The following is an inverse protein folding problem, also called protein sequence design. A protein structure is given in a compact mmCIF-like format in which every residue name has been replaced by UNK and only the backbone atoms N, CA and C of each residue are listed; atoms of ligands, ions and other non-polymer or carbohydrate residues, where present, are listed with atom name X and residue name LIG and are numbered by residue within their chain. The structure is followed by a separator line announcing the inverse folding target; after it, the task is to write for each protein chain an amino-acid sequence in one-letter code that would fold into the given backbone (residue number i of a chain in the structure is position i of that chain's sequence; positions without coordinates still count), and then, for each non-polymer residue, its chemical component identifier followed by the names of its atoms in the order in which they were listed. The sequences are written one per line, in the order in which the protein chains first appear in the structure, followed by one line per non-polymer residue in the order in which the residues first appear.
data_IF_568561654996
#
_entry.id   IF_568561654996
#
_cell.length_a   1.000
_cell.length_b   1.000
_cell.length_c   1.000
_cell.angle_alpha   90.00
_cell.angle_beta   90.00
_cell.angle_gamma   90.00
#
_symmetry.space_group_name_H-M   'P 1'
#
loop_
_entity.id
_entity.type
_entity.pdbx_description
1 polymer ?
#
# COMPACT_ATOMS: atom_id res chain seq x y z
N UNK A 1 77.41 9.55 17.74
CA UNK A 1 76.98 9.71 16.10
C UNK A 1 75.35 9.96 16.37
N UNK A 2 74.98 10.99 15.77
CA UNK A 2 73.41 11.27 16.19
C UNK A 2 72.45 10.85 15.37
N UNK A 3 71.60 10.53 16.00
CA UNK A 3 70.14 10.13 14.96
C UNK A 3 69.54 11.02 13.67
N UNK A 4 69.72 10.25 12.63
CA UNK A 4 68.66 11.25 11.81
C UNK A 4 67.51 11.24 12.10
N UNK A 5 66.36 12.24 11.73
CA UNK A 5 64.98 12.20 11.80
C UNK A 5 64.65 11.19 10.44
N UNK A 6 63.73 10.53 10.39
CA UNK A 6 63.11 10.12 8.89
C UNK A 6 62.15 11.20 8.89
N UNK A 7 61.79 12.01 8.11
CA UNK A 7 61.14 13.02 7.53
C UNK A 7 60.70 12.27 5.97
N UNK A 8 59.16 11.23 6.50
CA UNK A 8 58.32 10.98 6.02
C UNK A 8 57.46 12.45 4.94
N UNK A 9 57.77 12.53 3.96
CA UNK A 9 57.68 13.41 3.14
C UNK A 9 55.92 13.25 2.96
N UNK A 10 54.74 13.60 3.67
CA UNK A 10 53.46 13.46 3.15
C UNK A 10 53.61 14.19 1.69
N UNK A 11 53.56 13.26 0.95
CA UNK A 11 53.42 13.74 -0.59
C UNK A 11 51.34 13.95 -0.50
N UNK A 12 51.20 15.15 -1.34
CA UNK A 12 49.32 15.74 -0.92
C UNK A 12 49.04 14.43 -2.38
N UNK A 13 48.62 14.00 -1.87
CA UNK A 13 47.67 12.97 -2.68
C UNK A 13 47.29 13.79 -3.51
N UNK A 14 47.26 13.61 -5.46
CA UNK A 14 46.16 14.64 -5.76
C UNK A 14 44.72 14.24 -5.76
N UNK A 15 44.19 15.77 -5.43
CA UNK A 15 42.93 15.35 -5.45
C UNK A 15 42.16 15.12 -6.99
N UNK A 16 41.99 13.55 -6.75
CA UNK A 16 41.10 13.04 -8.18
C UNK A 16 39.65 13.23 -7.46
N UNK A 17 38.95 14.60 -8.49
CA UNK A 17 37.72 14.68 -8.63
C UNK A 17 36.96 13.00 -8.63
N UNK A 18 35.74 12.80 -7.56
CA UNK A 18 35.68 11.60 -7.74
C UNK A 18 34.38 11.56 -8.62
N UNK A 19 34.44 11.02 -9.76
CA UNK A 19 33.47 11.16 -10.78
C UNK A 19 32.02 11.26 -9.96
N UNK A 20 30.66 11.82 -10.97
CA UNK A 20 29.81 11.93 -10.30
C UNK A 20 29.11 10.88 -10.16
N UNK A 21 27.76 10.52 -9.29
CA UNK A 21 27.31 9.19 -9.17
C UNK A 21 26.24 9.18 -9.87
N UNK A 22 26.00 8.10 -10.81
CA UNK A 22 24.98 7.71 -11.65
C UNK A 22 23.91 7.00 -10.81
N UNK A 23 22.56 7.07 -10.58
CA UNK A 23 21.61 6.85 -9.93
C UNK A 23 21.06 5.30 -10.18
N UNK A 24 21.42 5.14 -11.59
CA UNK A 24 21.32 4.36 -12.69
C UNK A 24 22.54 2.82 -11.12
N UNK A 25 23.46 2.88 -11.00
CA UNK A 25 24.55 2.35 -10.54
C UNK A 25 23.77 1.88 -9.14
N UNK A 26 23.10 2.25 -8.25
CA UNK A 26 22.13 1.65 -7.58
C UNK A 26 20.75 0.68 -7.17
N UNK A 27 21.19 0.18 -8.68
CA UNK A 27 20.15 -0.78 -9.44
C UNK A 27 20.56 -2.18 -8.18
N UNK A 28 21.81 -2.82 -7.76
CA UNK A 28 22.11 -3.65 -7.06
C UNK A 28 20.82 -3.73 -5.68
N UNK A 29 21.13 -2.18 -5.15
CA UNK A 29 20.46 -2.38 -3.97
C UNK A 29 18.92 -2.08 -4.19
N UNK A 30 18.72 -1.35 -5.47
CA UNK A 30 17.06 -1.67 -5.60
C UNK A 30 16.17 -2.96 -6.15
N UNK A 31 17.02 -3.42 -6.91
CA UNK A 31 16.76 -5.02 -6.69
C UNK A 31 17.02 -5.96 -6.04
N UNK A 32 17.15 -5.45 -4.74
CA UNK A 32 16.69 -6.94 -3.61
C UNK A 32 15.22 -6.69 -3.19
N UNK A 33 14.76 -5.41 -3.61
CA UNK A 33 12.79 -5.42 -3.55
C UNK A 33 12.14 -6.47 -4.41
N UNK A 34 11.64 -7.12 -3.87
CA UNK A 34 10.75 -8.17 -4.94
C UNK A 34 9.31 -7.15 -5.82
N UNK A 35 9.04 -6.45 -5.39
CA UNK A 35 8.10 -5.71 -6.31
C UNK A 35 8.55 -4.61 -6.89
N UNK A 36 8.03 -5.34 -8.26
CA UNK A 36 8.53 -3.80 -9.36
C UNK A 36 7.77 -2.47 -8.69
N UNK A 37 6.80 -2.22 -7.92
CA UNK A 37 6.28 -1.03 -7.70
C UNK A 37 7.16 -0.37 -6.47
N UNK A 38 7.93 -1.28 -5.57
CA UNK A 38 8.90 -0.72 -4.38
C UNK A 38 10.07 -0.39 -5.43
N UNK A 39 10.54 -1.53 -6.14
CA UNK A 39 11.76 -1.10 -7.39
C UNK A 39 11.49 0.63 -7.53
N UNK A 40 10.35 0.62 -8.74
CA UNK A 40 10.40 1.91 -9.32
C UNK A 40 10.54 3.12 -7.94
N UNK A 41 9.61 3.22 -6.93
CA UNK A 41 9.31 3.79 -5.88
C UNK A 41 11.00 3.95 -5.20
N UNK A 42 12.08 3.24 -5.36
CA UNK A 42 13.33 3.36 -4.68
C UNK A 42 14.34 3.73 -5.48
N UNK A 43 14.10 3.67 -6.95
CA UNK A 43 15.18 3.95 -8.16
C UNK A 43 14.22 5.56 -7.88
N UNK A 44 13.34 6.43 -7.86
CA UNK A 44 13.09 7.19 -8.31
C UNK A 44 13.58 8.20 -6.85
N UNK A 45 13.15 7.27 -5.67
CA UNK A 45 13.64 8.22 -4.20
C UNK A 45 15.37 8.53 -4.72
N UNK A 46 16.30 7.56 -4.58
CA UNK A 46 17.24 7.89 -5.13
C UNK A 46 18.06 8.66 -5.94
N UNK A 47 17.01 8.39 -7.62
CA UNK A 47 17.77 9.21 -8.07
C UNK A 47 17.45 11.05 -7.83
N UNK A 48 16.20 11.41 -7.03
CA UNK A 48 15.73 12.57 -7.12
C UNK A 48 17.16 13.26 -5.80
N UNK A 49 17.03 12.00 -5.16
CA UNK A 49 18.23 12.64 -3.79
C UNK A 49 19.52 13.07 -4.35
N UNK A 50 20.12 12.56 -5.78
CA UNK A 50 21.18 12.79 -5.74
C UNK A 50 21.35 13.79 -6.98
N UNK A 51 19.96 13.87 -8.11
CA UNK A 51 19.69 14.91 -8.28
C UNK A 51 19.66 16.60 -7.41
N UNK A 52 19.28 16.57 -6.54
CA UNK A 52 19.61 17.35 -5.85
C UNK A 52 21.09 17.95 -4.86
N UNK A 53 21.53 16.96 -4.72
CA UNK A 53 23.00 17.00 -4.27
C UNK A 53 23.91 17.10 -5.47
N UNK A 54 23.27 17.41 -6.55
CA UNK A 54 24.34 17.54 -8.11
C UNK A 54 25.41 16.40 -8.62
N UNK A 55 24.77 15.23 -7.85
CA UNK A 55 25.67 13.91 -8.55
C UNK A 55 26.40 13.78 -7.50
N UNK A 56 26.74 14.44 -6.22
CA UNK A 56 28.01 14.22 -5.53
C UNK A 56 27.84 12.35 -4.92
N UNK A 57 29.52 12.19 -5.38
CA UNK A 57 29.47 10.68 -5.12
C UNK A 57 28.78 10.18 -3.68
N UNK A 58 28.93 9.42 -3.27
CA UNK A 58 27.83 9.09 -1.88
C UNK A 58 29.08 9.11 -0.51
N UNK A 59 30.49 8.86 -0.86
CA UNK A 59 31.60 9.03 0.45
C UNK A 59 31.71 10.35 0.90
N UNK A 60 31.40 11.53 -0.24
CA UNK A 60 31.21 13.02 -0.57
C UNK A 60 29.45 13.69 0.32
N UNK A 61 28.75 12.57 0.52
CA UNK A 61 27.34 13.08 1.24
C UNK A 61 27.94 13.16 2.90
N UNK A 62 26.98 14.60 3.11
CA UNK A 62 27.04 14.31 5.09
C UNK A 62 25.37 14.67 5.16
N UNK A 63 25.57 14.86 6.27
CA UNK A 63 24.04 14.68 6.89
C UNK A 63 23.47 16.10 6.59
N UNK A 64 24.28 17.00 6.22
CA UNK A 64 23.83 18.62 6.02
C UNK A 64 22.85 18.65 5.16
N UNK A 65 23.34 17.55 4.19
CA UNK A 65 23.15 17.52 2.85
C UNK A 65 21.63 16.64 2.65
N UNK A 66 21.32 15.49 3.55
CA UNK A 66 20.03 14.70 3.98
C UNK A 66 19.14 16.00 4.79
N UNK A 67 19.76 17.14 5.84
CA UNK A 67 18.94 17.31 6.11
C UNK A 67 17.92 18.71 5.39
N UNK A 68 19.00 18.69 4.18
CA UNK A 68 18.70 20.12 3.30
C UNK A 68 18.30 19.89 2.78
N UNK A 69 17.47 18.17 1.90
CA UNK A 69 17.03 18.11 1.40
C UNK A 69 15.80 17.62 1.65
N UNK A 70 15.92 16.99 3.04
CA UNK A 70 14.23 17.16 4.05
C UNK A 70 13.49 18.00 3.70
N UNK A 71 13.95 19.31 4.17
CA UNK A 71 13.56 20.19 4.23
C UNK A 71 13.18 21.07 2.95
N UNK A 72 13.95 20.85 1.78
CA UNK A 72 13.30 21.56 0.54
C UNK A 72 12.17 20.53 0.21
N UNK A 73 11.84 18.95 0.62
CA UNK A 73 10.83 18.36 0.66
C UNK A 73 9.53 19.29 1.40
N UNK A 74 9.83 19.57 2.68
CA UNK A 74 9.12 20.39 3.19
C UNK A 74 8.30 21.93 2.46
N UNK A 75 9.25 22.11 2.15
CA UNK A 75 9.32 23.66 1.45
C UNK A 75 8.42 23.56 0.38
N UNK A 76 8.53 22.64 -0.42
CA UNK A 76 7.84 21.90 -1.76
C UNK A 76 6.24 21.50 -1.17
N UNK A 77 5.86 21.93 0.06
CA UNK A 77 4.56 21.29 0.47
C UNK A 77 4.33 19.60 0.15
N UNK A 78 5.32 18.78 0.32
CA UNK A 78 5.17 17.16 0.12
C UNK A 78 4.19 16.56 1.36
N UNK A 79 3.74 15.70 1.55
CA UNK A 79 3.49 15.03 2.97
C UNK A 79 4.13 14.66 3.48
N UNK A 80 3.94 14.64 4.90
CA UNK A 80 4.75 13.93 5.78
C UNK A 80 5.28 13.02 5.93
N UNK A 81 4.10 12.08 4.90
CA UNK A 81 4.46 10.63 4.90
C UNK A 81 5.61 10.13 4.09
N UNK A 82 4.89 11.39 2.92
CA UNK A 82 5.93 10.88 1.42
C UNK A 82 7.62 11.20 1.74
N UNK A 83 7.75 12.68 2.72
CA UNK A 83 8.87 12.90 3.14
C UNK A 83 9.90 11.66 3.57
N UNK A 84 8.69 11.16 5.00
CA UNK A 84 9.30 9.93 5.88
C UNK A 84 10.06 8.95 4.84
N UNK A 85 9.30 8.43 4.11
CA UNK A 85 9.38 6.91 2.96
C UNK A 85 10.70 7.71 2.41
N UNK A 86 10.43 8.99 1.18
CA UNK A 86 11.39 9.26 0.83
C UNK A 86 12.92 9.03 1.41
N UNK A 87 12.79 10.06 2.56
CA UNK A 87 14.69 9.91 3.92
C UNK A 87 14.48 7.93 4.03
N UNK A 88 14.02 6.93 4.27
CA UNK A 88 13.71 5.99 4.92
C UNK A 88 14.10 5.09 3.28
N UNK A 89 14.45 5.56 2.33
CA UNK A 89 14.67 5.29 1.52
C UNK A 89 16.42 5.63 0.89
N UNK A 90 16.61 6.62 1.08
CA UNK A 90 17.42 7.19 1.48
C UNK A 90 18.85 6.80 2.38
N UNK A 91 18.03 6.51 3.81
CA UNK A 91 18.83 5.09 4.93
C UNK A 91 19.40 4.16 4.66
N UNK A 92 18.46 3.33 3.79
CA UNK A 92 18.34 2.08 3.84
C UNK A 92 19.69 2.10 2.21
N UNK A 93 19.74 3.22 1.66
CA UNK A 93 20.39 3.28 0.64
C UNK A 93 21.76 3.34 1.28
N UNK A 94 22.04 3.95 2.31
CA UNK A 94 23.73 4.79 2.60
C UNK A 94 23.60 3.42 3.33
N UNK A 95 22.54 2.71 4.01
CA UNK A 95 23.30 1.43 4.75
C UNK A 95 23.69 0.26 4.53
N UNK A 96 22.84 -0.24 2.94
CA UNK A 96 23.73 -1.07 1.77
C UNK A 96 25.22 -0.62 1.29
N UNK A 97 25.56 1.10 1.53
CA UNK A 97 26.78 0.95 0.91
C UNK A 97 27.77 0.89 2.30
N UNK A 98 27.05 1.43 3.79
CA UNK A 98 28.23 0.96 4.36
C UNK A 98 28.31 -0.43 5.13
N UNK A 99 27.49 -1.51 4.56
CA UNK A 99 27.57 -2.93 4.77
C UNK A 99 28.09 -3.39 3.80
N UNK A 100 28.33 -2.59 2.38
CA UNK A 100 29.49 -3.29 1.38
C UNK A 100 30.61 -2.09 1.35
N UNK A 101 31.08 -1.42 2.87
CA UNK A 101 32.33 -0.68 2.87
C UNK A 101 32.55 0.34 1.88
N UNK A 102 31.45 1.02 1.59
CA UNK A 102 31.57 2.14 -0.07
C UNK A 102 31.91 3.36 1.18
N UNK A 103 31.02 3.11 2.43
CA UNK A 103 30.91 4.75 2.93
C UNK A 103 31.15 3.94 4.65
N UNK A 104 31.66 4.90 5.57
CA UNK A 104 32.10 4.37 7.20
C UNK A 104 30.73 4.63 7.82
N UNK A 105 30.11 5.48 7.57
CA UNK A 105 29.16 5.77 8.58
C UNK A 105 27.68 5.73 7.18
N UNK A 106 26.21 5.81 7.86
CA UNK A 106 25.38 6.34 7.19
C UNK A 106 24.71 7.62 7.27
N UNK A 107 25.04 8.30 6.82
CA UNK A 107 24.81 9.67 7.05
C UNK A 107 23.27 10.40 6.71
N UNK A 108 22.28 9.38 6.83
CA UNK A 108 21.09 9.55 6.78
C UNK A 108 20.37 8.68 8.12
N UNK A 109 20.88 8.22 8.68
CA UNK A 109 20.65 7.53 10.35
C UNK A 109 19.89 9.08 10.77
N UNK A 110 18.54 8.08 11.67
CA UNK A 110 17.79 8.72 12.49
C UNK A 110 18.87 9.14 13.62
N UNK A 111 19.94 8.73 14.08
CA UNK A 111 20.32 10.10 15.19
C UNK A 111 20.68 11.18 14.52
N UNK A 112 20.96 11.16 13.02
CA UNK A 112 21.36 12.58 12.55
C UNK A 112 20.59 13.48 11.63
N UNK A 113 19.53 12.59 11.12
CA UNK A 113 18.67 13.29 10.41
C UNK A 113 17.32 12.53 10.87
N UNK A 114 16.39 13.21 11.74
CA UNK A 114 15.12 12.85 12.41
C UNK A 114 14.63 13.36 10.82
N UNK A 115 13.27 12.10 11.62
CA UNK A 115 11.96 12.31 10.16
C UNK A 115 11.37 13.05 10.47
N UNK A 116 10.54 13.39 9.51
CA UNK A 116 8.93 14.52 10.11
C UNK A 116 8.40 13.29 10.97
N UNK A 117 7.36 14.10 11.63
CA UNK A 117 6.28 13.57 12.19
C UNK A 117 5.07 13.28 11.72
N UNK A 118 4.48 12.21 11.78
CA UNK A 118 3.44 11.36 11.20
C UNK A 118 2.43 11.96 11.90
N UNK A 119 1.02 12.20 11.42
CA UNK A 119 0.21 11.99 12.19
C UNK A 119 -0.23 10.62 12.80
N UNK A 120 -1.00 10.79 13.80
CA UNK A 120 -1.26 9.62 14.62
C UNK A 120 -2.37 8.74 14.20
N UNK A 121 -3.50 9.40 12.94
CA UNK A 121 -4.33 8.63 12.64
C UNK A 121 -3.72 8.45 11.04
N UNK A 122 -4.23 7.26 10.55
CA UNK A 122 -3.83 7.34 9.48
C UNK A 122 -4.88 7.93 8.13
N UNK A 123 -3.98 8.67 7.56
CA UNK A 123 -4.72 9.17 5.95
C UNK A 123 -6.16 9.00 5.94
N UNK A 124 -7.31 9.75 5.76
CA UNK A 124 -8.48 9.14 4.74
C UNK A 124 -9.27 9.32 6.37
N UNK A 125 -10.90 8.37 5.68
CA UNK A 125 -11.79 8.09 6.70
C UNK A 125 -12.42 6.82 6.81
N UNK A 126 -13.36 6.64 7.65
CA UNK A 126 -14.29 5.10 7.93
C UNK A 126 -15.62 5.92 7.14
N UNK A 127 -16.62 5.40 6.18
CA UNK A 127 -17.55 5.66 6.13
C UNK A 127 -18.57 5.12 7.02
N UNK A 128 -19.78 6.01 7.43
CA UNK A 128 -21.13 5.73 8.23
C UNK A 128 -22.00 4.53 7.47
N UNK A 129 -22.66 3.70 8.22
CA UNK A 129 -23.67 2.59 7.74
C UNK A 129 -24.64 3.71 6.65
N UNK A 130 -25.03 4.94 6.73
CA UNK A 130 -26.26 5.62 5.64
C UNK A 130 -25.06 5.46 4.52
N UNK A 131 -23.24 6.55 4.49
CA UNK A 131 -22.59 6.96 3.47
C UNK A 131 -22.55 5.23 2.38
N UNK A 132 -22.59 4.41 3.12
CA UNK A 132 -22.11 2.98 2.44
C UNK A 132 -23.81 2.54 1.90
N UNK A 133 -24.59 2.79 2.37
CA UNK A 133 -25.98 2.42 1.58
C UNK A 133 -26.01 3.23 0.07
N UNK A 134 -25.41 4.65 0.32
CA UNK A 134 -26.23 5.65 -0.20
C UNK A 134 -24.59 5.20 -1.61
N UNK A 135 -23.70 4.72 -1.38
CA UNK A 135 -22.56 4.27 -1.95
C UNK A 135 -22.89 3.15 -2.88
N UNK A 136 -23.57 2.32 -2.77
CA UNK A 136 -23.52 0.76 -3.19
C UNK A 136 -25.29 1.04 -3.80
N UNK A 137 -26.29 1.82 -3.39
CA UNK A 137 -27.53 2.31 -4.24
C UNK A 137 -27.18 2.75 -5.84
N UNK A 138 -25.63 3.45 -5.71
CA UNK A 138 -25.40 4.46 -7.08
C UNK A 138 -25.37 3.58 -8.17
N UNK A 139 -24.66 2.34 -8.36
CA UNK A 139 -24.51 1.47 -9.22
C UNK A 139 -25.91 1.05 -9.65
N UNK A 140 -26.15 1.11 -11.25
CA UNK A 140 -27.21 0.53 -12.07
C UNK A 140 -27.09 -0.97 -12.25
N UNK A 141 -27.71 -2.45 -11.28
CA UNK A 141 -27.60 -3.60 -10.74
C UNK A 141 -27.72 -4.35 -12.24
N UNK A 142 -28.39 -3.69 -13.14
CA UNK A 142 -28.88 -4.11 -14.17
C UNK A 142 -28.48 -4.30 -15.63
N UNK A 143 -27.31 -3.49 -15.34
CA UNK A 143 -26.22 -2.85 -16.37
C UNK A 143 -24.61 -3.64 -15.70
N UNK A 144 -24.18 -4.77 -16.86
CA UNK A 144 -22.95 -5.32 -16.06
C UNK A 144 -21.63 -4.53 -16.02
N UNK A 145 -21.54 -3.47 -16.20
CA UNK A 145 -20.53 -2.03 -15.82
C UNK A 145 -21.38 -2.02 -14.11
N UNK A 146 -22.67 -1.46 -14.08
CA UNK A 146 -22.91 -0.99 -12.94
C UNK A 146 -22.53 -2.93 -11.65
N UNK A 147 -23.18 -3.27 -12.47
CA UNK A 147 -23.59 -4.95 -11.12
C UNK A 147 -22.06 -5.17 -10.99
N UNK A 148 -21.27 -5.30 -11.96
CA UNK A 148 -19.05 -5.48 -11.59
C UNK A 148 -18.97 -4.31 -10.54
N UNK A 149 -19.30 -3.17 -11.04
CA UNK A 149 -18.81 -2.05 -9.86
C UNK A 149 -19.39 -2.36 -8.27
N UNK A 150 -20.74 -2.56 -8.33
CA UNK A 150 -21.63 -3.01 -6.73
C UNK A 150 -20.77 -3.63 -6.42
N UNK A 151 -20.31 -5.20 -7.24
CA UNK A 151 -19.94 -6.26 -6.50
C UNK A 151 -18.27 -6.24 -5.95
N UNK A 152 -17.44 -4.73 -6.82
CA UNK A 152 -16.26 -4.86 -6.97
C UNK A 152 -16.71 -4.16 -5.16
N UNK A 153 -17.36 -3.31 -4.92
CA UNK A 153 -17.13 -2.34 -4.00
C UNK A 153 -17.83 -2.70 -2.32
N UNK A 154 -18.40 -3.62 -2.89
CA UNK A 154 -19.30 -4.63 -1.82
C UNK A 154 -18.22 -5.77 -1.03
N UNK A 155 -17.45 -6.41 -2.39
CA UNK A 155 -16.23 -6.80 -1.47
C UNK A 155 -15.01 -6.24 -0.89
N UNK A 156 -14.76 -5.39 -0.76
CA UNK A 156 -14.04 -4.23 -0.49
C UNK A 156 -14.81 -3.77 0.99
N UNK A 157 -15.96 -4.03 0.32
CA UNK A 157 -16.49 -3.20 1.98
C UNK A 157 -16.49 -4.29 3.20
N UNK A 158 -17.17 -5.66 2.84
CA UNK A 158 -17.20 -7.00 3.54
C UNK A 158 -15.51 -7.61 3.55
N UNK A 159 -14.96 -7.89 2.81
CA UNK A 159 -13.90 -8.65 2.88
C UNK A 159 -12.29 -7.53 3.48
N UNK A 160 -12.21 -6.74 3.37
CA UNK A 160 -11.94 -5.43 3.74
C UNK A 160 -10.17 -5.84 2.63
N UNK A 161 -10.26 -6.60 1.25
CA UNK A 161 -9.38 -6.45 0.71
C UNK A 161 -8.83 -5.50 0.39
N UNK A 162 -7.20 -5.29 -0.01
CA UNK A 162 -6.35 -4.03 -0.73
C UNK A 162 -6.99 -3.96 -2.32
N UNK A 163 -6.55 -2.72 -2.84
CA UNK A 163 -7.07 -2.80 -4.10
C UNK A 163 -6.51 -3.55 -4.99
N UNK A 164 -4.91 -4.00 -4.74
CA UNK A 164 -3.83 -4.45 -5.68
C UNK A 164 -4.84 -6.18 -5.40
N UNK A 165 -5.62 -6.30 -4.50
CA UNK A 165 -5.56 -7.95 -3.90
C UNK A 165 -7.02 -8.19 -5.27
N UNK A 166 -8.03 -7.01 -4.77
CA UNK A 166 -8.93 -6.81 -6.01
C UNK A 166 -8.62 -7.18 -7.15
N UNK A 167 -7.92 -6.40 -7.63
CA UNK A 167 -7.50 -6.38 -8.73
C UNK A 167 -6.67 -7.69 -9.25
N UNK A 168 -6.23 -8.84 -8.96
CA UNK A 168 -5.47 -9.92 -9.05
C UNK A 168 -6.63 -11.09 -9.07
N UNK A 169 -7.84 -10.73 -8.23
CA UNK A 169 -8.74 -12.33 -8.19
C UNK A 169 -9.13 -11.97 -9.82
N UNK A 170 -9.42 -13.92 -9.58
CA UNK A 170 -9.93 -14.73 -10.67
C UNK A 170 -10.79 -14.89 -10.67
N UNK A 171 -11.59 -15.73 -11.21
CA UNK A 171 -12.93 -16.71 -11.37
C UNK A 171 -12.92 -17.42 -11.00
N UNK A 172 -11.73 -18.00 -10.90
CA UNK A 172 -11.29 -19.48 -10.08
C UNK A 172 -10.86 -18.77 -7.85
N UNK A 173 -11.07 -17.77 -8.37
CA UNK A 173 -10.74 -17.17 -6.65
C UNK A 173 -11.80 -17.50 -5.44
N UNK A 174 -13.48 -17.73 -6.26
CA UNK A 174 -14.42 -17.96 -5.62
C UNK A 174 -14.52 -19.79 -5.96
N UNK A 175 -14.70 -20.30 -4.49
CA UNK A 175 -14.82 -21.85 -4.61
C UNK A 175 -15.59 -22.12 -3.75
N UNK A 176 -16.45 -23.73 -3.80
CA UNK A 176 -17.01 -23.86 -2.83
C UNK A 176 -15.64 -24.95 -2.02
N UNK A 177 -15.41 -24.57 -0.51
CA UNK A 177 -14.76 -25.60 0.15
C UNK A 177 -14.84 -25.11 1.70
N UNK A 178 -14.90 -26.40 2.36
CA UNK A 178 -14.78 -26.63 4.00
C UNK A 178 -16.65 -26.61 3.93
N UNK A 179 -17.33 -26.79 3.35
CA UNK A 179 -19.39 -26.36 3.49
C UNK A 179 -19.89 -24.90 3.16
N UNK A 180 -18.36 -23.89 2.78
CA UNK A 180 -18.89 -22.64 2.01
C UNK A 180 -18.69 -22.33 1.02
N UNK A 181 -18.99 -20.97 0.83
CA UNK A 181 -18.57 -20.45 -0.54
C UNK A 181 -16.91 -19.29 0.16
N UNK A 182 -15.92 -19.19 -0.14
CA UNK A 182 -14.63 -18.89 -0.47
C UNK A 182 -14.04 -18.04 -1.41
N UNK A 183 -13.46 -16.85 -0.59
CA UNK A 183 -12.60 -16.17 -1.73
C UNK A 183 -11.41 -16.49 -1.72
N UNK A 184 -10.27 -17.00 -2.44
CA UNK A 184 -8.67 -17.24 -1.96
C UNK A 184 -8.02 -16.21 -3.05
N UNK A 185 -7.21 -15.64 -2.46
CA UNK A 185 -6.51 -14.34 -3.06
C UNK A 185 -4.65 -14.36 -2.74
N UNK A 186 -4.07 -14.37 -3.82
CA UNK A 186 -2.52 -14.21 -3.05
C UNK A 186 -2.53 -12.57 -2.71
N UNK A 187 -2.33 -12.64 -1.18
CA UNK A 187 -1.65 -10.98 -0.72
C UNK A 187 -0.13 -10.53 -0.79
N UNK A 188 0.21 -9.64 0.17
CA UNK A 188 1.31 -9.22 -0.57
C UNK A 188 2.52 -10.02 0.29
N UNK A 189 3.48 -10.24 -0.42
CA UNK A 189 4.19 -11.60 -0.01
C UNK A 189 4.25 -13.06 -0.61
N UNK A 190 3.16 -12.86 -1.74
CA UNK A 190 3.20 -13.93 -2.30
C UNK A 190 2.26 -15.39 -1.75
N UNK A 191 1.85 -14.88 -0.22
CA UNK A 191 1.04 -16.10 0.35
C UNK A 191 -0.11 -16.21 -0.34
N UNK A 192 -1.13 -17.00 -0.54
CA UNK A 192 -2.53 -17.33 -0.30
C UNK A 192 -3.06 -17.33 0.95
N UNK A 193 -4.08 -16.25 0.72
CA UNK A 193 -5.27 -16.12 1.86
C UNK A 193 -6.42 -16.68 1.41
N UNK A 194 -7.63 -16.99 2.20
CA UNK A 194 -8.82 -17.39 2.26
C UNK A 194 -10.02 -16.70 2.84
N UNK A 195 -10.97 -16.07 2.41
CA UNK A 195 -12.22 -15.18 3.81
C UNK A 195 -13.28 -16.18 3.27
N UNK A 196 -14.16 -16.71 3.97
CA UNK A 196 -15.56 -17.18 3.94
C UNK A 196 -16.26 -15.77 3.27
N UNK A 197 -16.96 -16.04 1.89
CA UNK A 197 -17.49 -15.49 1.54
C UNK A 197 -19.26 -15.36 1.94
N UNK A 198 -18.85 -14.48 2.60
CA UNK A 198 -20.88 -13.84 2.62
C UNK A 198 -21.73 -13.88 1.60
N UNK A 199 -22.97 -14.47 1.77
CA UNK A 199 -24.40 -14.76 1.14
C UNK A 199 -24.28 -13.17 -0.36
N UNK A 200 -24.22 -12.13 0.50
CA UNK A 200 -24.78 -10.49 0.27
C UNK A 200 -23.59 -10.35 -1.26
N UNK A 201 -22.18 -11.04 -0.94
CA UNK A 201 -21.19 -10.72 -1.66
C UNK A 201 -21.04 -11.90 -2.97
N UNK A 202 -21.22 -13.06 -3.21
CA UNK A 202 -21.39 -13.85 -3.82
C UNK A 202 -22.43 -13.89 -4.41
N UNK A 203 -23.78 -13.53 -4.14
CA UNK A 203 -24.86 -13.29 -4.94
C UNK A 203 -24.21 -12.18 -5.98
N UNK A 204 -24.21 -11.35 -5.38
CA UNK A 204 -23.29 -9.81 -6.55
C UNK A 204 -22.22 -10.17 -7.31
N UNK A 205 -21.06 -10.83 -7.08
CA UNK A 205 -20.87 -11.40 -7.84
C UNK A 205 -21.31 -12.31 -9.04
N UNK A 206 -21.73 -13.09 -8.55
CA UNK A 206 -22.94 -14.13 -9.47
C UNK A 206 -23.95 -13.09 -10.59
N UNK A 207 -24.59 -12.07 -10.03
CA UNK A 207 -25.36 -11.20 -10.45
C UNK A 207 -24.16 -10.64 -12.19
N UNK A 208 -23.02 -10.12 -11.31
CA UNK A 208 -21.92 -9.76 -12.43
C UNK A 208 -21.67 -10.65 -13.81
N UNK A 209 -21.12 -11.90 -12.46
CA UNK A 209 -21.09 -12.58 -14.20
C UNK A 209 -22.02 -13.22 -14.72
N UNK A 210 -23.39 -13.89 -14.31
CA UNK A 210 -24.14 -13.46 -15.63
C UNK A 210 -24.86 -12.64 -16.71
N UNK A 211 -24.43 -11.55 -15.97
CA UNK A 211 -25.12 -10.08 -16.80
C UNK A 211 -23.44 -10.08 -18.08
N UNK A 212 -22.08 -10.53 -17.55
CA UNK A 212 -21.33 -10.62 -18.19
C UNK A 212 -20.45 -11.64 -19.00
N UNK A 213 -21.73 -12.72 -18.61
CA UNK A 213 -21.25 -14.09 -19.30
C UNK A 213 -21.15 -14.20 -21.55
N UNK A 214 -22.04 -13.76 -21.91
CA UNK A 214 -21.96 -13.36 -23.61
C UNK A 214 -19.86 -12.98 -23.22
N UNK A 215 -19.36 -11.86 -22.62
CA UNK A 215 -18.11 -11.31 -23.08
C UNK A 215 -17.64 -12.21 -22.70
N UNK A 216 -17.75 -13.12 -21.57
CA UNK A 216 -16.76 -14.24 -20.89
C UNK A 216 -16.40 -14.93 -21.59
N UNK A 217 -17.60 -15.37 -22.22
CA UNK A 217 -17.57 -16.31 -23.21
C UNK A 217 -16.60 -16.08 -24.20
N UNK A 218 -16.43 -15.63 -24.97
CA UNK A 218 -15.74 -14.70 -26.32
C UNK A 218 -14.23 -14.98 -25.28
N UNK A 219 -14.22 -14.47 -23.97
CA UNK A 219 -12.54 -14.13 -24.11
C UNK A 219 -12.40 -15.75 -22.89
N UNK A 220 -13.08 -16.76 -22.73
CA UNK A 220 -12.31 -18.30 -22.53
C UNK A 220 -12.20 -19.22 -23.33
N UNK A 221 -12.33 -18.57 -24.74
CA UNK A 221 -12.51 -19.60 -26.02
C UNK A 221 -10.89 -20.23 -25.52
N UNK A 222 -10.13 -20.16 -24.57
CA UNK A 222 -8.25 -20.67 -24.82
C UNK A 222 -8.37 -21.13 -23.53
N UNK A 223 -9.75 -21.01 -22.75
CA UNK A 223 -10.02 -21.60 -21.49
C UNK A 223 -8.73 -21.53 -20.27
N UNK A 224 -8.41 -20.24 -20.20
CA UNK A 224 -7.70 -19.45 -19.48
C UNK A 224 -8.73 -18.85 -18.50
N UNK A 225 -8.01 -18.97 -16.77
CA UNK A 225 -8.45 -18.17 -15.70
C UNK A 225 -8.73 -17.16 -15.71
N UNK A 226 -9.96 -16.38 -16.01
CA UNK A 226 -10.08 -14.70 -16.31
C UNK A 226 -10.12 -14.19 -15.12
N UNK A 227 -9.72 -12.84 -15.06
CA UNK A 227 -10.04 -11.84 -13.96
C UNK A 227 -10.73 -11.89 -13.40
N UNK A 228 -11.12 -11.88 -12.46
CA UNK A 228 -12.74 -11.75 -11.83
C UNK A 228 -13.68 -9.99 -12.29
N UNK A 229 -13.13 -8.76 -11.82
CA UNK A 229 -13.57 -7.86 -12.77
C UNK A 229 -12.51 -7.31 -13.52
N UNK A 230 -13.50 -7.04 -14.83
CA UNK A 230 -12.70 -6.58 -16.15
C UNK A 230 -13.24 -5.73 -16.45
N UNK A 231 -12.47 -4.76 -17.26
CA UNK A 231 -12.54 -3.32 -17.95
C UNK A 231 -13.76 -3.43 -19.07
N UNK A 232 -14.58 -2.25 -18.34
CA UNK A 232 -16.23 -2.40 -19.27
C UNK A 232 -15.32 -1.99 -20.53
N UNK A 233 -14.97 -2.72 -21.54
CA UNK A 233 -14.69 -2.31 -23.09
C UNK A 233 -15.30 -2.08 -24.04
N UNK A 234 -14.91 -0.88 -24.78
CA UNK A 234 -15.75 -0.56 -25.84
C UNK A 234 -16.24 -1.43 -26.48
N UNK A 235 -17.07 -2.34 -27.30
CA UNK A 235 -16.77 -3.28 -28.59
C UNK A 235 -15.90 -3.39 -29.22
N UNK A 236 -15.29 -2.47 -29.90
CA UNK A 236 -14.50 -2.29 -31.07
C UNK A 236 -13.25 -2.61 -30.32
N UNK A 237 -12.41 -2.95 -29.11
CA UNK A 237 -11.27 -3.54 -28.77
C UNK A 237 -11.46 -4.68 -27.87
N UNK A 238 -11.30 -5.86 -28.58
CA UNK A 238 -11.25 -7.28 -27.89
C UNK A 238 -10.68 -7.90 -26.35
N UNK A 239 -9.98 -6.79 -25.92
CA UNK A 239 -8.83 -7.28 -25.03
C UNK A 239 -9.81 -7.51 -23.65
N UNK A 240 -10.11 -8.24 -23.45
CA UNK A 240 -11.04 -9.30 -22.53
C UNK A 240 -10.93 -9.72 -21.23
N UNK A 241 -9.16 -10.08 -22.07
CA UNK A 241 -7.77 -11.00 -21.19
C UNK A 241 -7.61 -10.37 -19.87
N UNK A 242 -7.45 -8.67 -19.52
CA UNK A 242 -7.16 -7.79 -18.72
C UNK A 242 -7.94 -7.92 -17.82
N UNK A 243 -7.43 -7.65 -16.19
CA UNK A 243 -8.23 -7.00 -15.25
C UNK A 243 -8.03 -5.68 -15.23
N UNK A 244 -9.21 -5.28 -14.00
CA UNK A 244 -8.79 -3.85 -13.61
C UNK A 244 -7.66 -3.58 -12.67
N UNK A 245 -6.93 -2.13 -13.25
CA UNK A 245 -5.99 -1.77 -13.11
C UNK A 245 -6.48 -0.62 -11.81
N UNK A 246 -5.21 -1.05 -10.81
CA UNK A 246 -5.62 -0.62 -9.62
C UNK A 246 -6.06 1.30 -9.82
N UNK A 247 -5.65 1.72 -10.50
CA UNK A 247 -5.87 3.21 -11.09
C UNK A 247 -7.82 3.47 -11.74
N UNK A 248 -8.49 2.04 -12.51
CA UNK A 248 -9.52 2.04 -12.75
C UNK A 248 -10.16 2.22 -11.51
N UNK A 249 -9.59 0.82 -10.84
CA UNK A 249 -10.40 0.79 -8.95
C UNK A 249 -10.93 1.66 -8.84
N UNK A 250 -9.65 2.93 -8.59
CA UNK A 250 -9.74 3.99 -7.98
C UNK A 250 -10.26 5.44 -8.65
N UNK A 251 -10.63 5.06 -10.12
CA UNK A 251 -11.81 5.89 -10.54
C UNK A 251 -12.90 5.22 -10.16
N UNK A 252 -13.31 4.07 -10.51
CA UNK A 252 -14.40 3.33 -10.30
C UNK A 252 -14.94 4.14 -8.62
N UNK A 253 -14.43 3.93 -7.23
CA UNK A 253 -14.66 3.97 -6.65
C UNK A 253 -14.79 6.07 -6.38
N UNK A 254 -13.97 6.83 -7.11
CA UNK A 254 -14.21 8.44 -6.90
C UNK A 254 -15.83 8.59 -7.64
N UNK A 255 -15.53 8.14 -8.80
CA UNK A 255 -17.16 7.92 -10.00
C UNK A 255 -18.38 7.85 -8.67
N UNK A 256 -18.35 6.48 -7.84
CA UNK A 256 -19.85 6.42 -7.06
C UNK A 256 -19.97 7.29 -6.20
N UNK A 257 -18.83 7.58 -5.92
CA UNK A 257 -18.18 8.75 -4.21
C UNK A 257 -18.68 10.05 -4.73
N UNK A 258 -18.30 10.45 -5.46
CA UNK A 258 -19.49 12.09 -6.26
C UNK A 258 -20.22 11.79 -6.57
N UNK A 259 -21.20 10.87 -7.36
CA UNK A 259 -22.18 10.12 -7.41
C UNK A 259 -23.26 10.16 -6.48
N UNK A 260 -22.98 9.85 -5.22
CA UNK A 260 -23.66 9.74 -4.45
C UNK A 260 -23.69 10.60 -2.99
N UNK A 261 -22.92 11.60 -3.53
CA UNK A 261 -22.53 12.75 -2.54
C UNK A 261 -22.01 12.36 -1.11
N UNK A 262 -21.24 11.78 -1.27
CA UNK A 262 -20.57 11.28 0.31
C UNK A 262 -18.98 11.60 0.31
N UNK A 263 -18.60 12.33 -0.93
CA UNK A 263 -16.98 13.02 -0.82
C UNK A 263 -16.11 11.93 -1.31
N UNK A 264 -14.79 12.79 -1.30
CA UNK A 264 -13.99 12.51 -2.07
C UNK A 264 -13.42 10.88 -1.18
N UNK A 265 -13.50 9.95 -1.78
CA UNK A 265 -13.43 8.23 -1.38
C UNK A 265 -12.10 7.66 -2.63
N UNK A 266 -11.20 6.73 -1.73
CA UNK A 266 -10.27 6.03 -2.37
C UNK A 266 -11.01 4.40 -2.05
N UNK A 267 -9.80 3.65 -2.86
CA UNK A 267 -10.34 2.32 -2.07
C UNK A 267 -9.78 2.25 -0.89
N UNK A 268 -8.67 2.75 -0.44
CA UNK A 268 -8.10 2.29 0.79
C UNK A 268 -9.41 2.70 1.69
N UNK A 269 -9.96 3.98 1.92
CA UNK A 269 -11.15 4.27 3.00
C UNK A 269 -12.27 3.25 2.87
N UNK A 270 -12.79 2.02 1.44
CA UNK A 270 -13.92 1.56 1.45
C UNK A 270 -12.76 0.14 3.00
N UNK A 271 -11.73 -0.08 2.50
CA UNK A 271 -11.18 -1.19 3.38
C UNK A 271 -10.85 -0.78 4.92
N UNK A 272 -10.77 0.79 5.08
CA UNK A 272 -11.07 1.31 6.78
C UNK A 272 -12.11 0.91 6.93
N UNK A 273 -13.56 1.37 6.56
CA UNK A 273 -14.67 1.41 6.51
C UNK A 273 -14.97 -0.03 7.21
N UNK A 274 -15.04 -0.88 6.99
CA UNK A 274 -14.58 -2.66 6.81
C UNK A 274 -14.14 -3.11 8.07
N UNK A 275 -12.51 -2.27 8.89
CA UNK A 275 -11.84 -2.53 9.84
C UNK A 275 -12.29 -1.68 10.58
N UNK A 276 -12.90 -0.35 10.97
CA UNK A 276 -13.65 0.21 11.69
C UNK A 276 -14.69 -0.24 12.28
N UNK A 277 -15.77 -0.59 11.09
CA UNK A 277 -17.00 -0.76 11.30
C UNK A 277 -16.90 -2.46 12.43
N UNK A 278 -15.83 -2.97 11.93
CA UNK A 278 -15.70 -5.10 12.65
C UNK A 278 -15.38 -4.44 13.78
N UNK A 279 -14.64 -2.91 14.46
CA UNK A 279 -14.00 -2.84 15.59
C UNK A 279 -15.29 -2.17 16.49
N UNK A 280 -16.01 -1.46 16.29
CA UNK A 280 -17.13 -0.59 15.98
C UNK A 280 -18.23 -1.27 17.25
N UNK A 281 -18.03 -2.51 16.34
CA UNK A 281 -19.04 -3.95 16.55
C UNK A 281 -18.70 -4.66 17.49
N UNK A 282 -17.35 -4.27 18.21
CA UNK A 282 -16.99 -4.91 19.69
C UNK A 282 -16.10 -6.25 18.82
N UNK A 283 -15.82 -6.66 17.59
CA UNK A 283 -14.76 -7.72 17.41
C UNK A 283 -13.69 -7.21 17.90
N UNK A 284 -12.94 -8.32 18.25
CA UNK A 284 -11.66 -8.36 19.03
C UNK A 284 -10.57 -8.04 17.97
N UNK A 285 -9.47 -7.20 18.19
CA UNK A 285 -7.86 -7.23 17.55
C UNK A 285 -8.10 -8.69 16.40
N UNK A 286 -7.79 -9.79 17.16
CA UNK A 286 -7.71 -11.17 16.51
C UNK A 286 -8.71 -10.99 15.19
N UNK A 287 -9.65 -11.28 15.40
CA UNK A 287 -11.17 -11.48 14.91
C UNK A 287 -10.34 -10.16 13.36
N UNK A 288 -10.29 -9.04 14.04
CA UNK A 288 -10.24 -8.00 12.60
C UNK A 288 -8.83 -8.39 12.20
N UNK A 289 -7.98 -8.21 12.71
CA UNK A 289 -6.79 -9.49 11.98
C UNK A 289 -6.91 -10.35 11.36
N UNK A 290 -7.58 -11.18 11.33
CA UNK A 290 -7.83 -12.05 10.72
C UNK A 290 -8.92 -12.10 9.18
N UNK A 291 -9.69 -11.34 9.37
CA UNK A 291 -10.32 -10.34 8.15
C UNK A 291 -9.66 -9.69 7.70
N UNK A 292 -8.66 -8.61 7.86
CA UNK A 292 -8.15 -7.60 7.51
C UNK A 292 -6.49 -8.36 6.49
N UNK A 293 -6.27 -9.61 7.06
CA UNK A 293 -5.00 -10.21 6.58
C UNK A 293 -3.56 -8.77 7.38
N UNK A 294 -3.35 -8.23 8.21
CA UNK A 294 -2.92 -7.43 8.53
C UNK A 294 -1.41 -8.04 9.21
N UNK A 295 -0.40 -7.92 8.83
CA UNK A 295 0.61 -8.84 9.54
C UNK A 295 1.02 -8.71 10.80
N UNK A 296 0.94 -7.37 10.72
CA UNK A 296 1.15 -6.59 12.31
C UNK A 296 -0.39 -6.20 12.66
N UNK A 297 -0.16 -6.88 14.33
CA UNK A 297 -1.78 -6.39 14.82
C UNK A 297 -1.39 -5.03 15.20
N UNK A 298 -0.77 -4.12 15.51
CA UNK A 298 -0.47 -2.91 15.55
C UNK A 298 -1.40 -1.90 14.15
N UNK A 299 -1.36 -2.35 13.60
CA UNK A 299 -2.03 -1.97 11.93
C UNK A 299 -3.15 -1.59 12.02
N UNK A 300 -4.18 -2.78 13.21
CA UNK A 300 -5.73 -2.95 13.33
C UNK A 300 -5.61 -1.64 14.09
N UNK A 301 -4.95 -2.12 15.36
CA UNK A 301 -5.07 -0.68 16.81
C UNK A 301 -4.81 0.73 15.75
N UNK A 302 -4.60 1.07 14.94
CA UNK A 302 -4.55 2.44 13.99
C UNK A 302 -6.24 2.76 13.62
N UNK A 303 -7.00 1.96 13.54
CA UNK A 303 -8.17 1.82 13.33
C UNK A 303 -9.40 2.22 14.39
N UNK A 304 -8.93 1.44 15.27
CA UNK A 304 -9.62 1.64 16.86
C UNK A 304 -9.81 3.12 17.16
N UNK A 305 -10.72 3.87 17.03
CA UNK A 305 -10.92 5.12 17.30
C UNK A 305 -11.63 5.47 18.65
N UNK A 306 -12.19 4.25 19.37
CA UNK A 306 -12.87 4.03 20.64
C UNK A 306 -11.72 3.51 21.76
N UNK A 307 -10.41 3.99 21.32
CA UNK A 307 -9.04 3.57 22.46
C UNK A 307 -9.51 4.12 24.00
N UNK A 308 -9.96 5.70 23.67
CA UNK A 308 -9.91 6.36 24.74
C UNK A 308 -11.34 6.61 24.96
N UNK A 309 -12.66 5.72 24.77
CA UNK A 309 -13.73 5.76 25.16
C UNK A 309 -13.85 5.04 26.76
N UNK A 310 -14.11 5.97 27.70
CA UNK A 310 -14.20 5.50 29.23
C UNK A 310 -15.27 4.56 29.24
N UNK A 311 -16.19 4.43 28.64
CA UNK A 311 -17.74 4.06 28.77
C UNK A 311 -17.27 2.47 28.46
N UNK A 312 -16.19 1.97 27.42
CA UNK A 312 -15.74 0.68 27.16
C UNK A 312 -14.41 0.39 27.96
N UNK A 313 -14.26 1.09 28.70
CA UNK A 313 -13.34 0.67 29.99
C UNK A 313 -13.22 -0.43 30.52
N UNK A 314 -12.30 -1.68 30.58
CA UNK A 314 -12.25 -2.76 31.22
C UNK A 314 -12.41 -2.82 32.47
N UNK A 315 -12.32 -1.27 33.33
CA UNK A 315 -12.47 -1.08 34.65
C UNK A 315 -14.22 -1.07 34.84
N UNK A 316 -14.93 -0.51 33.87
CA UNK A 316 -16.81 -1.15 33.90
C UNK A 316 -17.02 -1.92 34.25
N UNK A 317 -16.35 -2.85 33.70
CA UNK A 317 -17.00 -4.58 33.28
C UNK A 317 -16.32 -5.60 34.34
N UNK A 318 -15.28 -5.48 35.49
CA UNK A 318 -15.10 -5.99 36.53
C UNK A 318 -15.60 -5.88 37.51
N UNK A 319 -16.21 -6.36 37.92
CA UNK A 319 -16.93 -6.62 39.29
C UNK A 319 -16.63 -7.47 39.92
N UNK A 320 -16.17 -7.71 41.07
CA UNK A 320 -16.11 -8.97 42.16
C UNK A 320 -17.07 -8.87 43.16
N UNK A 321 -18.49 -8.98 42.56
CA UNK A 321 -19.17 -9.50 43.43
C UNK A 321 -20.02 -10.60 42.74
N UNK A 322 -20.00 -11.31 44.19
CA UNK A 322 -20.36 -13.17 44.17
C UNK A 322 -20.87 -13.84 42.70
N UNK A 323 -20.38 -14.66 42.16
CA UNK A 323 -20.97 -16.12 42.32
C UNK A 323 -21.71 -16.64 42.83
#
# INVERSE_FOLDING_TARGET
MPDKPLNAGIVPGRDVALKKFDPRSASPFVNKSVSDATRRAYSRAVADFFAFVRGKHPTEVVPTDVQRWRDQLRAQRKRPATVSFKLSVIRSFFEYLKAGGVVPVNPASTKLVSPPELPTEPSGRALSAKEVRYLLAGPNREKPEGARDYALMLVMLRLSLRVSEVCSLRASSVKWSHGRWTLRCKVKGGREEVWPLPKDVKEAIDDYLRLDRKRREISHSDGEDAHLFQPHVNYRTLEFKKGLSTRMVQKIVARWADYSRVGDLSPHDLRRTAITKALNSGLTYRQVQMMSKHRDPKTVMRYDHGRENLDQSAVNFLGYEDE
#
